data_IF_769701886287
#
_entry.id   IF_769701886287
#
_cell.length_a   1.000
_cell.length_b   1.000
_cell.length_c   1.000
_cell.angle_alpha   90.00
_cell.angle_beta   90.00
_cell.angle_gamma   90.00
#
_symmetry.space_group_name_H-M   'P 1'
#
loop_
_entity.id
_entity.type
_entity.pdbx_description
1 polymer ?
#
# COMPACT_ATOMS: atom_id res chain seq x y z
N UNK A 1 6.70 -11.45 15.16
CA UNK A 1 6.43 -10.25 14.64
C UNK A 1 7.46 -10.25 12.95
N UNK A 2 8.40 -10.45 12.96
CA UNK A 2 9.07 -10.09 11.72
C UNK A 2 8.65 -11.57 10.74
N UNK A 3 8.63 -12.88 11.49
CA UNK A 3 8.09 -13.84 11.03
C UNK A 3 6.74 -13.89 10.96
N UNK A 4 5.61 -13.04 11.18
CA UNK A 4 4.09 -12.49 11.01
C UNK A 4 4.06 -11.71 9.29
N UNK A 5 5.08 -10.87 9.55
CA UNK A 5 4.78 -10.03 8.36
C UNK A 5 5.63 -10.75 7.35
N UNK A 6 6.57 -11.76 7.88
CA UNK A 6 6.80 -12.09 6.19
C UNK A 6 5.78 -13.03 5.85
N UNK A 7 5.09 -13.83 7.14
CA UNK A 7 3.88 -14.81 6.21
C UNK A 7 2.97 -14.21 5.56
N UNK A 8 2.53 -12.75 5.76
CA UNK A 8 1.42 -11.80 5.52
C UNK A 8 2.21 -11.13 4.24
N UNK A 9 3.28 -10.80 3.97
CA UNK A 9 3.49 -10.31 2.73
C UNK A 9 3.88 -11.60 1.57
N UNK A 10 4.33 -13.37 1.91
CA UNK A 10 4.05 -14.54 1.22
C UNK A 10 2.61 -14.40 0.84
N UNK A 11 1.57 -14.00 1.44
CA UNK A 11 0.66 -14.69 0.82
C UNK A 11 -0.32 -13.93 0.09
N UNK A 12 0.39 -12.14 -0.05
CA UNK A 12 -0.31 -10.67 -0.17
C UNK A 12 -1.15 -10.57 -1.40
N UNK A 13 -0.47 -11.27 -2.45
CA UNK A 13 -1.10 -11.36 -4.17
C UNK A 13 -2.06 -12.95 -4.17
N UNK A 14 -2.62 -13.54 -3.07
CA UNK A 14 -3.41 -14.53 -3.47
C UNK A 14 -4.78 -14.64 -3.54
N UNK A 15 -5.02 -13.18 -2.66
CA UNK A 15 -6.39 -12.86 -3.08
C UNK A 15 -6.45 -11.48 -4.37
N UNK A 16 -5.25 -11.17 -4.79
CA UNK A 16 -5.54 -9.76 -5.71
C UNK A 16 -4.23 -9.51 -5.70
N UNK A 17 -4.17 -7.83 -6.28
CA UNK A 17 -3.18 -7.13 -5.89
C UNK A 17 -2.91 -6.10 -5.05
N UNK A 18 -1.79 -6.70 -4.03
CA UNK A 18 -2.27 -5.69 -3.15
C UNK A 18 -0.30 -4.43 -3.08
N UNK A 19 -0.78 -3.34 -2.57
CA UNK A 19 0.01 -2.67 -2.12
C UNK A 19 1.17 -2.25 -1.35
N UNK A 20 2.31 -2.30 -1.49
CA UNK A 20 3.30 -2.51 -0.25
C UNK A 20 4.13 -1.06 -0.85
N UNK A 21 4.37 -0.47 0.18
CA UNK A 21 5.11 1.07 0.13
C UNK A 21 6.19 0.36 1.34
N UNK A 22 7.74 1.26 0.74
CA UNK A 22 8.64 0.78 2.00
C UNK A 22 9.69 2.94 2.09
N UNK A 23 9.45 2.59 3.16
CA UNK A 23 10.16 3.73 3.49
C UNK A 23 11.82 3.78 4.37
N UNK A 24 12.64 4.56 4.56
CA UNK A 24 13.52 4.18 5.39
C UNK A 24 13.07 4.45 6.89
N UNK A 25 11.84 4.37 7.53
CA UNK A 25 11.68 4.72 8.81
C UNK A 25 10.14 3.32 9.34
N UNK A 26 9.83 2.93 7.83
CA UNK A 26 9.00 1.79 7.93
C UNK A 26 8.18 1.27 6.63
N UNK A 27 7.81 0.21 6.44
CA UNK A 27 6.58 -0.39 5.31
C UNK A 27 5.58 -0.58 5.83
N UNK A 28 4.63 0.12 4.46
CA UNK A 28 2.93 -0.01 5.05
C UNK A 28 2.74 -0.64 3.37
N UNK A 29 1.54 -1.76 4.29
CA UNK A 29 0.91 -2.46 3.03
C UNK A 29 -0.11 -2.45 3.20
N UNK A 30 -1.40 -2.51 1.81
CA UNK A 30 -2.48 -3.08 2.01
C UNK A 30 -2.81 -4.15 1.13
N UNK A 31 -3.32 -4.67 1.51
CA UNK A 31 -3.13 -6.51 1.22
C UNK A 31 -5.24 -6.94 1.00
N UNK A 32 -5.09 -7.47 0.35
CA UNK A 32 -6.94 -7.73 -0.01
C UNK A 32 -6.69 -9.52 0.41
N UNK A 33 -7.89 -8.95 1.38
CA UNK A 33 -8.49 -10.47 2.50
C UNK A 33 -8.98 -11.20 1.62
N UNK A 34 -9.96 -10.63 0.32
CA UNK A 34 -10.96 -11.86 -0.28
C UNK A 34 -11.08 -11.29 -1.65
N UNK A 35 -11.20 -12.26 -2.55
CA UNK A 35 -11.07 -11.84 -3.89
C UNK A 35 -12.10 -10.51 -4.55
N UNK A 36 -12.75 -10.28 -4.24
CA UNK A 36 -14.11 -9.41 -4.39
C UNK A 36 -13.70 -8.12 -3.82
N UNK A 37 -12.11 -8.14 -3.00
CA UNK A 37 -11.91 -6.77 -2.51
C UNK A 37 -12.89 -6.07 -1.79
N UNK A 38 -13.76 -6.80 -1.18
CA UNK A 38 -14.81 -6.12 0.27
C UNK A 38 -13.75 -5.69 1.22
N UNK A 39 -12.54 -6.43 1.60
CA UNK A 39 -11.98 -6.27 2.99
C UNK A 39 -10.37 -6.51 2.67
N UNK A 40 -9.78 -5.65 3.27
CA UNK A 40 -8.45 -5.03 3.63
C UNK A 40 -8.16 -5.03 3.96
N UNK A 41 -6.36 -5.87 4.06
CA UNK A 41 -5.75 -5.65 5.56
C UNK A 41 -4.52 -5.09 5.48
N UNK A 42 -4.71 -3.44 6.11
CA UNK A 42 -3.30 -2.29 6.64
C UNK A 42 -2.44 -3.68 7.39
N UNK A 43 -1.23 -2.92 6.74
CA UNK A 43 -0.19 -3.58 7.37
C UNK A 43 0.89 -2.51 7.74
N UNK A 44 1.49 -2.01 8.64
CA UNK A 44 2.65 -1.14 8.69
C UNK A 44 3.96 -2.15 10.04
N UNK A 45 4.53 -2.21 9.62
CA UNK A 45 5.85 -2.55 10.37
C UNK A 45 6.97 -1.47 10.34
N UNK A 46 7.20 -0.40 11.48
CA UNK A 46 7.89 0.68 12.20
C UNK A 46 9.43 0.29 12.47
N UNK A 47 9.87 0.74 11.59
CA UNK A 47 11.60 0.30 12.44
C UNK A 47 12.24 0.53 13.95
N UNK A 48 11.11 2.06 14.09
CA UNK A 48 11.82 2.62 15.38
C UNK A 48 11.26 2.12 16.88
N UNK A 49 10.05 1.36 16.63
CA UNK A 49 9.67 0.47 17.62
C UNK A 49 9.83 -0.97 17.74
N UNK A 50 10.95 -1.49 18.36
CA UNK A 50 11.53 -2.44 18.78
C UNK A 50 10.26 -3.27 19.48
N UNK A 51 9.87 -3.23 20.88
CA UNK A 51 8.92 -4.38 21.28
C UNK A 51 7.50 -4.38 20.17
N UNK A 52 6.89 -3.70 19.51
CA UNK A 52 5.57 -3.95 18.82
C UNK A 52 5.90 -3.03 17.24
N UNK A 53 6.98 -3.77 16.80
CA UNK A 53 6.92 -2.60 15.06
C UNK A 53 6.00 -2.83 14.12
N UNK A 54 5.03 -4.09 14.47
CA UNK A 54 4.31 -4.69 13.73
C UNK A 54 2.62 -4.58 14.18
N UNK A 55 2.53 -3.47 12.82
CA UNK A 55 0.39 -3.20 13.39
C UNK A 55 0.10 -3.61 12.16
N UNK A 56 -1.05 -4.46 12.18
CA UNK A 56 -2.19 -5.23 11.61
C UNK A 56 -3.49 -5.04 12.02
N UNK A 57 -4.37 -4.46 11.05
CA UNK A 57 -5.70 -4.73 11.05
C UNK A 57 -6.40 -4.76 9.81
N UNK A 58 -7.98 -4.81 10.11
CA UNK A 58 -8.75 -5.28 8.87
C UNK A 58 -10.15 -4.41 8.82
N UNK A 59 -10.15 -4.24 7.77
CA UNK A 59 -10.95 -3.21 7.08
C UNK A 59 -12.37 -3.48 6.03
N UNK A 60 -13.32 -2.43 5.65
CA UNK A 60 -13.80 -2.98 4.74
C UNK A 60 -12.90 -1.86 3.86
N UNK A 61 -13.31 -1.96 2.39
CA UNK A 61 -12.82 -1.38 1.67
C UNK A 61 -12.64 0.46 1.17
N UNK A 62 -14.09 0.42 1.69
CA UNK A 62 -14.50 2.26 1.77
C UNK A 62 -13.00 2.93 2.68
N UNK A 63 -13.18 2.35 3.83
CA UNK A 63 -12.03 2.97 5.05
C UNK A 63 -10.81 2.86 4.46
N UNK A 64 -10.74 1.70 3.87
CA UNK A 64 -9.22 1.16 3.49
C UNK A 64 -8.63 2.45 2.32
N UNK A 65 -9.54 2.81 1.42
CA UNK A 65 -8.91 3.43 0.24
C UNK A 65 -8.61 5.00 1.06
N UNK A 66 -9.59 5.34 1.88
CA UNK A 66 -9.24 6.60 2.93
C UNK A 66 -7.69 6.48 3.33
N UNK A 67 -7.75 5.35 3.95
CA UNK A 67 -6.35 5.56 4.77
C UNK A 67 -5.12 5.18 3.79
N UNK A 68 -5.09 4.20 2.26
CA UNK A 68 -4.54 4.39 1.56
C UNK A 68 -4.16 5.49 0.92
N UNK A 69 -4.93 6.54 0.70
CA UNK A 69 -5.12 8.15 -0.57
C UNK A 69 -4.07 8.99 0.88
N UNK A 70 -4.46 8.43 2.42
CA UNK A 70 -3.64 9.68 3.30
C UNK A 70 -2.48 9.05 3.08
N UNK A 71 -2.28 7.76 3.61
CA UNK A 71 -1.04 6.99 3.21
C UNK A 71 0.23 7.83 2.06
N UNK A 72 -0.61 7.32 0.93
CA UNK A 72 -0.02 8.23 0.05
C UNK A 72 0.05 9.83 0.02
N UNK A 73 -0.65 10.27 0.15
CA UNK A 73 -1.00 11.86 0.00
C UNK A 73 0.14 12.54 1.02
N UNK A 74 0.05 11.85 2.43
CA UNK A 74 0.55 12.39 3.73
C UNK A 74 1.98 11.58 4.16
N UNK A 75 1.96 10.31 3.98
CA UNK A 75 2.85 9.48 4.66
C UNK A 75 4.22 9.62 3.65
N UNK A 76 3.68 9.22 2.93
CA UNK A 76 4.82 8.84 1.57
C UNK A 76 5.66 10.07 0.90
N UNK A 77 4.97 10.96 0.94
CA UNK A 77 5.27 12.87 0.82
C UNK A 77 6.57 13.37 1.66
N UNK A 78 6.18 13.11 3.00
CA UNK A 78 7.32 12.75 3.76
C UNK A 78 8.94 12.03 3.12
N UNK A 79 8.84 11.38 2.34
CA UNK A 79 10.30 10.58 1.78
C UNK A 79 10.59 10.40 0.58
N UNK A 80 9.18 10.80 -0.46
CA UNK A 80 9.44 11.34 -1.89
C UNK A 80 8.85 12.53 -2.30
N UNK A 81 10.33 13.39 -2.15
CA UNK A 81 10.58 14.62 -2.01
C UNK A 81 9.95 15.23 -3.61
N UNK A 82 9.32 14.57 -4.55
CA UNK A 82 8.99 14.81 -6.27
C UNK A 82 7.95 14.27 -6.23
N UNK A 83 7.39 13.64 -5.03
CA UNK A 83 6.00 13.31 -5.11
C UNK A 83 4.98 14.29 -5.86
N UNK A 84 3.86 13.78 -6.67
CA UNK A 84 2.86 15.34 -7.58
C UNK A 84 1.96 14.63 -6.76
N UNK A 85 1.52 15.03 -5.93
CA UNK A 85 0.62 14.90 -4.97
C UNK A 85 -0.84 15.54 -5.49
N UNK A 86 -0.21 16.42 -6.19
CA UNK A 86 -1.54 17.27 -7.26
C UNK A 86 -2.50 15.91 -7.98
N UNK A 87 -1.74 15.04 -9.18
CA UNK A 87 -1.73 14.06 -9.41
C UNK A 87 -2.69 12.90 -8.96
N UNK A 88 -2.30 12.79 -7.81
CA UNK A 88 -3.06 11.87 -6.98
C UNK A 88 -4.12 12.20 -6.59
N UNK A 89 -4.53 13.37 -6.11
CA UNK A 89 -5.70 14.16 -6.17
C UNK A 89 -6.77 14.03 -7.23
N UNK A 90 -6.03 14.53 -8.28
CA UNK A 90 -6.99 14.29 -9.69
C UNK A 90 -7.21 12.61 -10.34
N UNK A 91 -6.26 12.10 -10.03
CA UNK A 91 -7.04 10.57 -10.17
C UNK A 91 -8.18 10.17 -9.35
N UNK A 92 -8.00 10.31 -7.82
CA UNK A 92 -8.74 9.97 -6.81
C UNK A 92 -10.49 10.78 -6.89
N UNK A 93 -10.16 11.88 -7.46
CA UNK A 93 -11.50 12.59 -7.88
C UNK A 93 -12.17 11.87 -9.18
N UNK A 94 -11.40 11.32 -9.74
CA UNK A 94 -11.65 10.97 -10.56
C UNK A 94 -12.51 9.58 -10.92
N UNK A 95 -12.37 8.96 -9.81
CA UNK A 95 -13.04 7.48 -9.54
C UNK A 95 -14.01 7.40 -8.00
N UNK A 96 -14.18 8.76 -7.85
CA UNK A 96 -15.13 9.38 -6.59
C UNK A 96 -16.69 8.12 -6.82
N UNK A 97 -17.35 7.87 -7.64
CA UNK A 97 -18.28 7.27 -8.05
C UNK A 97 -17.76 5.81 -8.45
N UNK A 98 -17.28 5.50 -8.28
CA UNK A 98 -16.79 3.75 -7.98
C UNK A 98 -16.82 3.44 -6.73
N UNK A 99 -17.73 1.53 -6.66
CA UNK A 99 -17.43 1.36 -5.14
C UNK A 99 -15.81 1.11 -4.48
N UNK A 100 -16.04 0.77 -2.78
CA UNK A 100 -15.12 0.68 -2.64
C UNK A 100 -14.21 0.25 -2.74
N UNK A 101 -14.47 -1.53 -3.27
CA UNK A 101 -13.53 -2.35 -3.71
C UNK A 101 -13.22 -1.79 -5.31
N UNK A 102 -13.71 -1.29 -6.14
CA UNK A 102 -13.07 -0.85 -7.77
C UNK A 102 -12.21 0.76 -7.10
N UNK A 103 -12.08 1.04 -6.44
CA UNK A 103 -11.46 2.35 -6.60
C UNK A 103 -10.40 1.54 -5.74
N UNK A 104 -10.08 1.01 -4.29
CA UNK A 104 -8.76 0.53 -3.96
C UNK A 104 -8.28 -0.37 -5.05
N UNK A 105 -8.99 -1.30 -5.93
CA UNK A 105 -8.31 -1.83 -7.19
C UNK A 105 -7.59 -0.94 -8.55
N UNK A 106 -8.65 0.10 -8.63
CA UNK A 106 -8.51 0.78 -9.60
C UNK A 106 -6.87 2.01 -8.77
N UNK A 107 -7.21 2.29 -7.82
CA UNK A 107 -5.90 3.40 -7.40
C UNK A 107 -4.55 2.56 -7.09
N UNK A 108 -4.33 1.30 -6.83
CA UNK A 108 -3.20 0.57 -6.75
C UNK A 108 -3.04 0.40 -7.87
N UNK A 109 -3.88 -0.15 -8.72
CA UNK A 109 -3.37 -0.74 -10.50
C UNK A 109 -2.65 0.79 -11.03
N UNK A 110 -3.05 1.94 -11.06
CA UNK A 110 -2.55 3.48 -10.92
C UNK A 110 -1.30 3.76 -10.62
N UNK A 111 -1.19 3.67 -9.34
CA UNK A 111 0.13 3.72 -8.61
C UNK A 111 0.86 2.58 -9.20
N UNK A 112 0.99 1.53 -9.22
CA UNK A 112 2.14 0.11 -9.54
C UNK A 112 2.37 0.38 -11.05
N UNK A 113 1.23 0.53 -11.83
CA UNK A 113 1.40 1.14 -13.67
C UNK A 113 2.17 2.25 -13.97
N UNK A 114 1.90 2.91 -13.42
CA UNK A 114 1.77 4.75 -13.89
C UNK A 114 2.63 5.32 -12.83
N UNK A 115 3.53 4.36 -11.89
CA UNK A 115 4.27 5.16 -10.48
C UNK A 115 4.98 6.51 -11.19
N UNK A 116 6.01 6.14 -12.43
CA UNK A 116 6.20 7.47 -12.74
C UNK A 116 5.86 8.85 -13.23
N UNK A 117 4.57 9.09 -13.46
CA UNK A 117 3.81 9.96 -13.29
C UNK A 117 3.40 10.44 -12.19
N UNK A 118 3.94 10.44 -10.68
CA UNK A 118 3.90 10.00 -9.48
C UNK A 118 5.37 10.84 -8.81
N UNK A 119 6.11 10.14 -9.45
CA UNK A 119 7.52 10.30 -8.92
C UNK A 119 8.55 9.75 -10.11
N UNK A 120 9.63 10.09 -9.71
CA UNK A 120 10.68 9.06 -10.28
C UNK A 120 11.05 8.18 -9.72
N UNK A 121 10.91 7.59 -8.32
CA UNK A 121 11.50 6.66 -7.67
C UNK A 121 10.07 6.63 -6.55
N UNK A 122 8.97 6.05 -6.54
CA UNK A 122 7.91 5.66 -5.85
C UNK A 122 8.36 4.85 -5.07
N UNK A 123 8.44 3.99 -3.87
CA UNK A 123 9.51 3.24 -3.45
C UNK A 123 8.29 1.84 -2.95
N UNK A 124 7.56 1.33 -4.34
CA UNK A 124 6.71 0.33 -4.31
C UNK A 124 6.76 -0.75 -4.72
N UNK A 125 6.60 -2.14 -3.83
CA UNK A 125 6.67 -3.17 -4.80
C UNK A 125 6.37 -3.83 -5.93
N UNK A 126 6.27 -3.54 -7.07
CA UNK A 126 5.00 -4.08 -8.18
C UNK A 126 4.18 -5.08 -8.74
N UNK A 127 5.53 -6.42 -8.10
CA UNK A 127 5.01 -7.41 -8.59
C UNK A 127 5.27 -8.48 -7.27
N UNK A 128 4.84 -9.97 -7.42
CA UNK A 128 4.81 -11.09 -6.53
C UNK A 128 6.55 -11.55 -6.08
N UNK A 129 7.08 -11.12 -7.96
CA UNK A 129 8.65 -11.43 -7.73
C UNK A 129 9.87 -10.45 -6.56
N UNK A 130 9.01 -9.65 -6.45
CA UNK A 130 9.54 -8.48 -5.82
C UNK A 130 9.48 -8.60 -4.53
N UNK A 131 9.09 -9.14 -3.73
CA UNK A 131 8.59 -9.29 -2.21
C UNK A 131 9.60 -10.00 -1.63
N UNK A 132 10.51 -10.73 -2.31
CA UNK A 132 11.88 -11.17 -1.39
C UNK A 132 12.08 -9.50 -1.00
N UNK A 133 12.87 -8.74 -1.80
CA UNK A 133 13.10 -7.84 -1.34
C UNK A 133 12.45 -6.96 -0.25
N UNK A 134 11.39 -6.86 0.50
CA UNK A 134 10.88 -6.72 1.38
C UNK A 134 10.90 -7.44 2.31
N UNK A 135 10.92 -8.53 2.41
CA UNK A 135 11.31 -8.98 3.46
C UNK A 135 12.44 -9.37 4.10
N UNK A 136 13.60 -8.51 2.87
CA UNK A 136 15.48 -8.46 3.32
C UNK A 136 15.23 -7.42 4.07
N UNK A 137 14.24 -6.75 4.52
CA UNK A 137 14.41 -4.75 4.40
C UNK A 137 13.72 -5.40 6.62
N UNK A 138 13.38 -6.39 6.75
CA UNK A 138 12.93 -7.00 8.05
C UNK A 138 14.46 -8.04 8.28
#
# INVERSE_FOLDING_TARGET
MSEEFKTIANSSFDNGTPIWLYTDDYIFGMVPVDANGDRWKEVSYTYAEKENPLYVTERAAELSFQFLVEEVEKGVSFYVKDLNVILIKEFTDSIEGKSGPEKMKSFITELIQNDSKYSNALPIIKSKDEIGSLKNKI
#
